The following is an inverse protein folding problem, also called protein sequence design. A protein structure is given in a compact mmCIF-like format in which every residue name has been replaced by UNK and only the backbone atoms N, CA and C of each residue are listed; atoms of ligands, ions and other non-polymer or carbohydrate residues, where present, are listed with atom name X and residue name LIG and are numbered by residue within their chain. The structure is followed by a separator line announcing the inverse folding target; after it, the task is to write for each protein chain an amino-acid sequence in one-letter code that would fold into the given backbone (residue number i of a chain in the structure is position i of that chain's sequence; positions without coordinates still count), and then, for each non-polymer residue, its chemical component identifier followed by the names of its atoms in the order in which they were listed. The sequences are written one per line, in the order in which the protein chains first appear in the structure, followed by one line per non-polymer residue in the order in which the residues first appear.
data_IF_138277568699
#
_entry.id   IF_138277568699
#
_cell.length_a   1.000
_cell.length_b   1.000
_cell.length_c   1.000
_cell.angle_alpha   90.00
_cell.angle_beta   90.00
_cell.angle_gamma   90.00
#
_symmetry.space_group_name_H-M   'P 1'
#
loop_
_entity.id
_entity.type
_entity.pdbx_description
1 polymer ?
#
# COMPACT_ATOMS: atom_id res chain seq x y z
N UNK A 1 23.83 -16.53 -63.52
CA UNK A 1 25.23 -16.74 -63.56
C UNK A 1 25.90 -16.82 -62.19
N UNK A 2 25.84 -18.21 -61.89
CA UNK A 2 26.91 -19.01 -61.16
C UNK A 2 28.53 -18.07 -61.01
N UNK A 3 28.63 -18.32 -59.55
CA UNK A 3 30.13 -18.75 -58.97
C UNK A 3 29.87 -18.96 -57.30
N UNK A 4 30.07 -20.33 -57.19
CA UNK A 4 30.74 -21.75 -56.59
C UNK A 4 32.10 -20.31 -55.26
N UNK A 5 32.12 -20.75 -54.53
CA UNK A 5 33.57 -21.10 -53.99
C UNK A 5 33.47 -21.11 -51.98
N UNK A 6 33.33 -22.68 -51.75
CA UNK A 6 33.98 -23.39 -51.18
C UNK A 6 35.03 -22.82 -49.83
N UNK A 7 34.86 -23.90 -48.89
CA UNK A 7 35.19 -24.23 -47.61
C UNK A 7 36.69 -24.56 -47.59
N UNK A 8 37.46 -24.83 -46.72
CA UNK A 8 37.61 -25.69 -45.96
C UNK A 8 37.54 -26.33 -44.66
N UNK A 9 37.49 -27.55 -44.03
CA UNK A 9 37.99 -27.92 -43.04
C UNK A 9 39.35 -28.16 -42.61
N UNK A 10 39.78 -27.86 -42.20
CA UNK A 10 40.63 -28.78 -41.42
C UNK A 10 40.50 -28.54 -39.41
N UNK A 11 40.75 -29.49 -38.91
CA UNK A 11 41.33 -30.43 -37.87
C UNK A 11 41.50 -31.07 -36.94
N UNK A 12 41.13 -31.91 -36.54
CA UNK A 12 41.16 -32.72 -34.69
C UNK A 12 42.23 -32.44 -34.23
N UNK A 13 42.31 -32.21 -32.77
CA UNK A 13 43.47 -32.87 -31.86
C UNK A 13 43.02 -33.24 -30.72
N UNK A 14 42.91 -34.47 -30.24
CA UNK A 14 42.45 -34.92 -29.22
C UNK A 14 43.70 -34.86 -28.09
N UNK A 15 43.98 -34.30 -26.82
CA UNK A 15 44.41 -34.52 -26.07
C UNK A 15 43.80 -34.97 -24.24
N UNK A 16 44.06 -36.63 -24.34
CA UNK A 16 43.21 -37.04 -23.08
C UNK A 16 44.90 -37.35 -22.21
N UNK A 17 44.72 -36.32 -20.97
CA UNK A 17 45.35 -36.68 -19.88
C UNK A 17 44.73 -36.99 -18.51
N UNK A 18 44.51 -38.31 -18.42
CA UNK A 18 44.09 -38.72 -17.11
C UNK A 18 45.16 -38.54 -15.96
N UNK A 19 44.90 -37.88 -15.06
CA UNK A 19 46.04 -38.49 -13.51
C UNK A 19 45.12 -38.13 -12.32
N UNK A 20 44.81 -39.83 -12.05
CA UNK A 20 44.02 -39.83 -10.96
C UNK A 20 45.25 -39.20 -9.33
N UNK A 21 44.55 -38.79 -8.62
CA UNK A 21 45.11 -38.77 -7.38
C UNK A 21 43.97 -38.78 -6.18
N UNK A 22 44.03 -39.45 -5.35
CA UNK A 22 43.23 -39.80 -4.18
C UNK A 22 44.17 -39.37 -3.20
N UNK A 23 43.61 -38.48 -2.28
CA UNK A 23 44.18 -37.95 -1.32
C UNK A 23 42.75 -37.58 -0.14
N UNK A 24 42.79 -38.77 0.69
CA UNK A 24 41.45 -38.44 1.96
C UNK A 24 41.94 -37.74 3.18
N UNK A 25 40.96 -36.60 2.62
CA UNK A 25 40.64 -35.94 3.69
C UNK A 25 39.63 -35.24 4.54
N UNK A 26 39.03 -36.05 5.53
CA UNK A 26 37.51 -35.49 6.17
C UNK A 26 37.98 -34.15 6.74
N UNK A 27 37.92 -32.81 6.36
CA UNK A 27 37.78 -31.78 7.17
C UNK A 27 36.26 -31.41 6.79
N UNK A 28 35.37 -31.43 7.40
CA UNK A 28 34.51 -30.55 7.98
C UNK A 28 34.62 -29.13 7.43
N UNK A 29 34.10 -28.39 6.55
CA UNK A 29 34.30 -27.07 5.97
C UNK A 29 33.17 -26.44 6.35
N UNK A 30 32.80 -25.79 7.09
CA UNK A 30 31.40 -24.61 6.91
C UNK A 30 31.57 -24.18 5.55
N UNK A 31 29.96 -24.03 5.05
CA UNK A 31 29.97 -23.48 3.39
C UNK A 31 30.86 -21.94 3.62
N UNK A 32 31.34 -22.18 2.78
CA UNK A 32 32.48 -20.70 2.97
C UNK A 32 31.12 -19.52 2.99
N UNK A 33 31.35 -18.52 3.56
CA UNK A 33 31.15 -17.36 3.51
C UNK A 33 31.05 -16.14 2.66
N UNK A 34 32.19 -16.78 1.07
CA UNK A 34 32.34 -16.03 0.42
C UNK A 34 31.76 -16.04 -0.74
N UNK A 35 30.50 -16.60 -1.15
CA UNK A 35 29.61 -17.00 -2.50
C UNK A 35 28.65 -15.23 -2.46
N UNK A 36 29.25 -14.40 -3.22
CA UNK A 36 28.21 -13.16 -3.96
C UNK A 36 26.96 -13.37 -4.20
N UNK A 37 25.98 -13.19 -2.93
CA UNK A 37 24.50 -13.03 -3.32
C UNK A 37 24.24 -11.66 -4.08
N UNK A 38 22.91 -11.63 -5.20
CA UNK A 38 22.45 -10.66 -5.15
C UNK A 38 20.63 -10.75 -4.86
N UNK A 39 20.38 -9.89 -4.15
CA UNK A 39 18.85 -9.70 -3.69
C UNK A 39 18.27 -8.73 -4.66
N UNK A 40 17.20 -9.79 -5.34
CA UNK A 40 16.17 -8.29 -5.80
C UNK A 40 15.13 -8.36 -4.84
N UNK A 41 15.21 -6.26 -4.86
CA UNK A 41 14.09 -6.03 -3.99
C UNK A 41 12.87 -5.54 -4.81
N UNK A 42 11.81 -6.12 -4.34
CA UNK A 42 11.04 -5.38 -5.30
C UNK A 42 10.06 -4.24 -4.48
N UNK A 43 9.95 -2.98 -5.52
CA UNK A 43 9.74 -1.47 -3.89
C UNK A 43 8.85 -0.51 -4.77
N UNK A 44 7.79 -0.13 -4.58
CA UNK A 44 7.16 0.83 -4.62
C UNK A 44 8.20 2.10 -4.59
N UNK A 45 7.83 2.94 -6.20
CA UNK A 45 9.07 4.33 -5.86
C UNK A 45 7.42 5.23 -6.10
N UNK A 46 7.53 5.98 -4.87
CA UNK A 46 6.78 6.97 -5.17
C UNK A 46 7.23 8.62 -4.39
N UNK A 47 6.25 9.58 -4.20
CA UNK A 47 7.07 10.98 -3.71
C UNK A 47 7.41 11.17 -2.69
N UNK A 48 7.44 10.12 -1.55
CA UNK A 48 8.36 9.99 -0.27
C UNK A 48 9.01 8.41 -0.83
N UNK A 49 9.21 7.92 -0.84
CA UNK A 49 9.46 6.81 -1.03
C UNK A 49 10.38 6.62 -2.45
N UNK A 50 11.53 7.24 -2.51
CA UNK A 50 12.44 7.68 -3.64
C UNK A 50 13.02 6.36 -4.27
N UNK A 51 13.58 6.14 -5.30
CA UNK A 51 14.79 5.27 -5.39
C UNK A 51 15.58 5.50 -4.58
N UNK A 52 16.32 6.93 -4.65
CA UNK A 52 17.26 6.99 -3.60
C UNK A 52 17.19 6.75 -2.39
N UNK A 53 15.88 6.91 -1.56
CA UNK A 53 15.72 6.27 -0.05
C UNK A 53 15.59 5.11 -0.11
N UNK A 54 15.42 4.35 -0.88
CA UNK A 54 15.39 2.98 -0.67
C UNK A 54 16.80 2.40 -0.57
N UNK A 55 17.74 3.08 -2.02
CA UNK A 55 19.21 2.58 -1.98
C UNK A 55 19.92 2.75 -0.70
N UNK A 56 19.62 4.30 -0.19
CA UNK A 56 20.17 4.67 1.27
C UNK A 56 20.05 3.81 2.06
N UNK A 57 18.73 3.47 2.42
CA UNK A 57 18.20 2.10 3.25
C UNK A 57 18.37 1.06 3.49
N UNK A 58 18.96 0.64 2.61
CA UNK A 58 19.68 -0.76 2.02
C UNK A 58 21.07 -0.66 2.44
N UNK A 59 21.98 0.06 2.55
CA UNK A 59 23.16 0.70 1.97
C UNK A 59 24.27 0.18 3.47
N UNK A 60 23.29 0.88 4.64
CA UNK A 60 23.79 -0.24 5.98
C UNK A 60 24.02 -1.74 6.21
N UNK A 61 23.27 -2.24 5.91
CA UNK A 61 22.73 -4.02 5.53
C UNK A 61 23.70 -4.32 4.54
N UNK A 62 24.26 -3.70 3.48
CA UNK A 62 24.90 -4.31 2.71
C UNK A 62 26.39 -3.85 3.24
N UNK A 63 26.75 -2.47 3.63
CA UNK A 63 27.96 -2.17 4.69
C UNK A 63 28.44 -3.39 5.82
N UNK A 64 27.43 -4.12 6.21
CA UNK A 64 27.26 -5.29 7.24
C UNK A 64 27.36 -6.50 6.55
N UNK A 65 27.17 -6.48 5.69
CA UNK A 65 27.23 -7.98 4.49
C UNK A 65 27.61 -7.68 3.24
N UNK A 66 28.72 -6.99 3.32
CA UNK A 66 29.66 -7.25 2.02
C UNK A 66 29.69 -8.26 0.70
N UNK A 67 29.16 -9.40 1.25
CA UNK A 67 28.83 -10.50 -0.08
C UNK A 67 27.22 -10.40 0.00
N UNK A 68 26.83 -9.56 -0.11
CA UNK A 68 25.04 -9.31 -0.37
C UNK A 68 25.17 -8.00 -1.32
N UNK A 69 24.67 -7.87 -1.88
CA UNK A 69 24.40 -6.81 -3.02
C UNK A 69 22.62 -6.78 -3.60
N UNK A 70 21.83 -5.37 -2.74
CA UNK A 70 20.79 -5.53 -3.02
C UNK A 70 20.16 -4.58 -4.00
N UNK A 71 19.50 -5.46 -5.28
CA UNK A 71 18.94 -4.80 -6.44
C UNK A 71 17.89 -4.21 -6.51
N UNK A 72 17.46 -2.31 -5.98
CA UNK A 72 15.98 -1.91 -5.96
C UNK A 72 15.39 -2.45 -7.12
N UNK A 73 14.42 -2.88 -7.15
CA UNK A 73 13.62 -2.73 -8.74
C UNK A 73 12.31 -2.08 -8.42
N UNK A 74 11.81 -1.75 -9.53
CA UNK A 74 10.54 -0.38 -9.49
C UNK A 74 9.64 -1.05 -10.63
N UNK A 75 8.65 -1.67 -10.60
CA UNK A 75 7.48 -1.98 -11.49
C UNK A 75 6.82 -1.16 -12.49
N UNK A 76 7.09 0.25 -12.00
CA UNK A 76 6.61 1.40 -12.47
C UNK A 76 5.28 1.42 -11.96
N UNK A 77 4.30 2.35 -13.28
CA UNK A 77 2.92 2.54 -12.54
C UNK A 77 1.95 1.55 -12.27
N UNK A 78 2.36 0.15 -12.88
CA UNK A 78 1.37 -0.95 -12.16
C UNK A 78 1.37 -0.63 -10.92
N UNK A 79 2.27 -0.86 -10.31
CA UNK A 79 3.17 -1.06 -8.86
C UNK A 79 3.01 -2.65 -8.33
N UNK A 80 3.57 -2.67 -7.52
CA UNK A 80 4.28 -3.76 -6.99
C UNK A 80 3.34 -5.10 -6.51
N UNK A 81 1.83 -4.88 -6.02
CA UNK A 81 0.89 -5.99 -5.93
C UNK A 81 0.30 -6.51 -7.28
N UNK A 82 0.21 -5.41 -8.44
CA UNK A 82 -0.05 -5.91 -10.08
C UNK A 82 1.21 -6.54 -10.58
N UNK A 83 2.37 -6.37 -10.36
CA UNK A 83 3.40 -6.62 -11.18
C UNK A 83 3.47 -8.38 -10.53
N UNK A 84 3.92 -8.67 -9.13
CA UNK A 84 4.20 -9.74 -8.68
C UNK A 84 3.72 -10.86 -9.25
N UNK A 85 1.84 -11.23 -9.42
CA UNK A 85 1.70 -12.13 -10.40
C UNK A 85 2.02 -12.58 -11.64
N UNK A 86 2.57 -11.49 -12.29
CA UNK A 86 2.96 -11.73 -13.80
C UNK A 86 4.45 -11.52 -13.29
N UNK A 87 5.47 -12.14 -12.90
CA UNK A 87 6.19 -11.63 -12.60
C UNK A 87 6.75 -13.48 -11.77
N UNK A 88 5.76 -13.45 -11.28
CA UNK A 88 5.71 -15.37 -10.48
C UNK A 88 5.66 -16.52 -11.92
N UNK A 89 4.17 -15.46 -12.78
CA UNK A 89 4.15 -16.62 -14.17
C UNK A 89 5.13 -16.66 -15.35
N UNK A 90 5.95 -15.15 -14.97
CA UNK A 90 7.13 -15.28 -16.08
C UNK A 90 8.49 -15.92 -15.74
N UNK A 91 8.11 -16.65 -14.38
CA UNK A 91 9.42 -17.00 -13.69
C UNK A 91 10.65 -16.08 -13.54
N UNK A 92 10.46 -15.14 -13.15
CA UNK A 92 11.04 -13.78 -13.10
C UNK A 92 11.08 -13.31 -12.00
N UNK A 93 10.84 -13.99 -10.80
CA UNK A 93 10.43 -13.38 -9.55
C UNK A 93 11.41 -12.84 -8.45
N UNK A 94 11.00 -11.89 -7.97
CA UNK A 94 12.48 -10.82 -7.11
C UNK A 94 12.38 -11.97 -5.91
N UNK A 95 13.41 -11.67 -4.83
CA UNK A 95 13.46 -12.24 -3.68
C UNK A 95 12.98 -11.52 -2.68
N UNK A 96 12.71 -9.92 -2.73
CA UNK A 96 12.01 -9.60 -1.51
C UNK A 96 11.44 -8.88 -2.54
N UNK A 97 10.02 -8.62 -1.95
CA UNK A 97 8.58 -7.37 -2.06
C UNK A 97 8.25 -6.95 -1.37
N UNK A 98 7.51 -5.49 -1.33
CA UNK A 98 7.18 -4.67 -0.19
C UNK A 98 6.17 -4.13 -1.11
N UNK A 99 5.04 -3.90 0.18
CA UNK A 99 3.71 -3.19 -0.14
C UNK A 99 3.07 -4.47 -1.23
N UNK A 100 2.87 -5.63 -0.68
CA UNK A 100 1.68 -7.00 -0.82
C UNK A 100 1.16 -7.12 0.21
N UNK A 101 -0.40 -7.01 -0.14
CA UNK A 101 -1.43 -8.02 1.33
C UNK A 101 -0.81 -9.65 1.02
N UNK A 102 -0.63 -10.60 1.73
CA UNK A 102 -0.67 -11.55 1.58
C UNK A 102 -2.38 -11.99 1.49
N UNK A 103 -2.59 -12.90 0.66
CA UNK A 103 -4.26 -13.35 0.59
C UNK A 103 -3.80 -15.00 0.65
N UNK A 104 -4.85 -15.54 0.79
CA UNK A 104 -5.06 -17.36 0.69
C UNK A 104 -4.80 -17.94 -0.45
N UNK A 105 -4.93 -17.14 -1.69
CA UNK A 105 -4.26 -17.50 -2.77
C UNK A 105 -2.77 -17.27 -3.11
N UNK A 106 -2.11 -16.07 -2.38
CA UNK A 106 -1.06 -15.71 -2.54
C UNK A 106 -0.08 -16.11 -1.88
N UNK A 107 -0.32 -16.44 -0.36
CA UNK A 107 0.39 -17.45 0.52
C UNK A 107 0.77 -18.68 0.47
N UNK A 108 0.41 -19.28 -0.76
CA UNK A 108 1.45 -20.84 -1.27
C UNK A 108 2.79 -19.84 -2.02
N UNK A 109 2.54 -18.72 -2.38
CA UNK A 109 3.96 -18.47 -3.25
C UNK A 109 4.99 -17.54 -2.28
N UNK A 110 4.23 -17.66 -1.17
CA UNK A 110 5.57 -16.54 0.00
C UNK A 110 6.08 -17.73 0.98
N UNK A 111 6.94 -17.32 1.47
CA UNK A 111 7.75 -17.77 2.38
C UNK A 111 7.07 -17.75 4.02
N UNK A 112 6.99 -18.56 4.62
CA UNK A 112 6.19 -18.41 6.36
C UNK A 112 7.41 -18.08 7.25
N UNK A 113 7.06 -16.99 7.60
CA UNK A 113 8.23 -16.66 8.43
C UNK A 113 7.74 -16.60 9.61
N UNK A 114 7.15 -17.13 10.32
CA UNK A 114 6.34 -17.48 11.82
C UNK A 114 7.67 -18.10 12.58
N UNK A 115 8.43 -18.54 11.91
CA UNK A 115 9.93 -18.79 12.73
C UNK A 115 10.86 -17.89 13.24
N UNK A 116 10.31 -16.82 12.89
CA UNK A 116 11.20 -14.89 13.12
C UNK A 116 9.89 -14.41 13.58
N UNK A 117 10.59 -14.26 15.02
CA UNK A 117 10.06 -13.72 16.11
C UNK A 117 9.75 -12.25 15.66
N UNK A 118 10.60 -11.57 15.07
CA UNK A 118 10.42 -9.93 14.21
C UNK A 118 8.98 -10.04 12.90
N UNK A 119 8.82 -11.51 12.81
CA UNK A 119 7.29 -11.59 11.50
C UNK A 119 6.54 -11.55 13.20
N UNK A 120 6.67 -13.08 13.79
CA UNK A 120 5.65 -13.52 14.25
C UNK A 120 4.92 -12.29 15.73
N UNK A 121 6.06 -11.69 16.25
CA UNK A 121 5.57 -10.54 17.08
C UNK A 121 5.59 -9.10 16.43
N UNK A 122 5.81 -8.77 15.18
CA UNK A 122 5.94 -7.18 14.62
C UNK A 122 4.26 -6.98 14.47
N UNK A 123 4.60 -5.61 14.39
CA UNK A 123 3.33 -4.84 14.16
C UNK A 123 1.87 -5.47 13.59
N UNK A 124 0.71 -5.77 13.75
CA UNK A 124 0.01 -6.28 13.41
C UNK A 124 -0.20 -7.48 12.87
N UNK A 125 0.63 -8.50 13.19
CA UNK A 125 1.26 -9.95 12.59
C UNK A 125 0.06 -10.72 13.07
N UNK A 126 -0.69 -10.50 14.06
CA UNK A 126 -2.24 -11.09 14.64
C UNK A 126 -3.13 -11.08 13.39
N UNK A 127 -3.34 -9.89 12.52
CA UNK A 127 -3.84 -9.33 11.78
C UNK A 127 -4.28 -9.57 10.35
N UNK A 128 -2.32 -9.85 9.92
CA UNK A 128 -2.24 -10.24 8.92
C UNK A 128 -2.10 -11.92 8.74
N UNK A 129 -1.89 -12.56 9.98
CA UNK A 129 -2.20 -14.15 9.59
C UNK A 129 -3.19 -15.04 8.74
N UNK A 130 -2.59 -15.91 7.83
CA UNK A 130 -3.33 -17.22 7.24
C UNK A 130 -2.94 -17.76 7.77
N UNK A 131 -4.04 -18.98 8.51
CA UNK A 131 -3.95 -20.29 8.93
C UNK A 131 -3.01 -20.27 9.92
N UNK A 132 -2.90 -19.35 10.78
CA UNK A 132 -2.08 -19.25 11.68
C UNK A 132 -0.64 -18.76 11.43
N UNK A 133 -0.29 -18.39 9.98
CA UNK A 133 1.32 -18.22 9.56
C UNK A 133 1.41 -17.05 9.33
N UNK A 134 2.72 -16.09 8.96
CA UNK A 134 2.85 -14.67 8.95
C UNK A 134 3.57 -15.13 7.51
N UNK A 135 3.50 -14.42 6.61
CA UNK A 135 4.19 -14.32 5.47
C UNK A 135 4.61 -12.71 4.89
N UNK A 136 4.72 -11.72 6.08
CA UNK A 136 4.85 -10.70 5.89
C UNK A 136 5.71 -9.99 7.02
N UNK A 137 6.07 -9.11 7.33
CA UNK A 137 6.67 -8.39 8.50
C UNK A 137 6.57 -6.81 7.75
N UNK A 138 6.50 -5.99 8.72
CA UNK A 138 6.51 -4.67 8.51
C UNK A 138 6.99 -3.73 9.85
N UNK A 139 7.19 -2.40 9.56
CA UNK A 139 7.98 -1.51 10.32
C UNK A 139 7.19 -0.88 11.26
N UNK A 140 5.83 -0.64 11.34
CA UNK A 140 4.57 -0.16 12.09
C UNK A 140 3.51 -0.63 11.40
N UNK A 141 2.56 0.42 11.32
CA UNK A 141 1.50 0.39 10.74
C UNK A 141 0.93 1.89 10.35
N UNK A 142 0.42 2.62 9.17
CA UNK A 142 -0.06 3.67 8.56
C UNK A 142 -1.91 3.45 9.02
N UNK A 143 -2.30 5.24 9.05
CA UNK A 143 -3.49 5.25 9.13
C UNK A 143 -4.00 5.46 7.88
N UNK A 144 -5.37 4.91 7.52
CA UNK A 144 -6.24 5.52 6.50
C UNK A 144 -7.69 6.01 7.05
N UNK A 145 -8.48 6.13 5.72
CA UNK A 145 -9.46 6.99 6.68
C UNK A 145 -9.55 8.06 7.11
N UNK A 146 -8.74 8.99 6.54
CA UNK A 146 -8.75 10.37 6.59
C UNK A 146 -8.80 11.09 5.62
N UNK A 147 -9.17 12.49 6.27
CA UNK A 147 -9.18 13.77 4.85
C UNK A 147 -8.46 14.69 5.62
N UNK A 148 -7.38 15.11 4.90
CA UNK A 148 -6.53 15.75 5.35
C UNK A 148 -7.33 17.47 4.58
N UNK A 149 -6.96 18.90 5.10
CA UNK A 149 -7.85 20.15 4.77
C UNK A 149 -7.01 21.25 4.74
N UNK A 150 -6.91 22.37 3.73
CA UNK A 150 -6.30 23.04 3.46
C UNK A 150 -7.20 24.36 4.71
N UNK A 151 -6.30 24.83 5.96
CA UNK A 151 -7.22 25.42 7.40
C UNK A 151 -7.45 26.77 6.60
N UNK A 152 -6.47 27.29 5.51
CA UNK A 152 -7.17 28.65 4.75
C UNK A 152 -8.31 28.46 4.43
N UNK A 153 -8.48 27.40 3.50
CA UNK A 153 -9.92 27.23 2.44
C UNK A 153 -11.31 27.40 3.31
N UNK A 154 -11.12 26.49 4.50
CA UNK A 154 -11.87 26.11 5.66
C UNK A 154 -12.33 27.37 6.71
N UNK A 155 -11.21 28.85 6.93
CA UNK A 155 -11.58 29.64 7.26
C UNK A 155 -12.09 30.82 6.29
N UNK A 156 -11.93 30.75 4.81
CA UNK A 156 -12.44 31.84 4.36
C UNK A 156 -14.07 31.23 3.68
N UNK A 157 -14.33 30.21 4.03
CA UNK A 157 -15.28 29.03 3.78
C UNK A 157 -16.09 29.65 4.95
N UNK A 158 -15.53 29.88 6.21
CA UNK A 158 -16.36 30.02 7.70
C UNK A 158 -16.78 28.97 8.30
N UNK A 159 -15.89 27.81 8.28
CA UNK A 159 -15.79 26.65 9.04
C UNK A 159 -14.95 26.39 9.87
N UNK A 160 -15.68 26.43 11.02
CA UNK A 160 -15.09 26.87 12.56
C UNK A 160 -14.99 25.77 12.81
N UNK A 161 -15.49 24.80 12.65
CA UNK A 161 -15.64 23.14 13.16
C UNK A 161 -15.09 22.36 12.55
N UNK A 162 -14.63 21.25 12.71
CA UNK A 162 -14.02 20.08 11.56
C UNK A 162 -15.27 19.23 11.62
N UNK A 163 -15.28 18.32 10.31
CA UNK A 163 -16.78 17.79 10.43
C UNK A 163 -16.85 16.45 10.98
N UNK A 164 -17.80 15.69 11.72
CA UNK A 164 -17.59 14.37 12.41
C UNK A 164 -18.56 13.75 11.86
N UNK A 165 -19.57 14.27 10.77
CA UNK A 165 -20.25 13.54 10.54
C UNK A 165 -20.56 13.57 8.54
N UNK A 166 -21.14 12.38 7.85
CA UNK A 166 -21.33 12.88 6.31
C UNK A 166 -22.44 14.06 6.10
N UNK A 167 -23.14 14.25 6.31
CA UNK A 167 -23.70 15.30 6.46
C UNK A 167 -23.08 16.53 7.07
N UNK A 168 -22.22 16.94 7.98
CA UNK A 168 -21.50 17.71 8.08
C UNK A 168 -20.05 17.99 6.74
N UNK A 169 -19.74 17.03 6.41
CA UNK A 169 -18.98 17.08 5.46
C UNK A 169 -19.37 17.55 4.01
N UNK A 170 -20.28 17.14 3.59
CA UNK A 170 -21.18 17.60 2.67
C UNK A 170 -21.85 18.90 3.00
N UNK A 171 -22.25 19.71 3.90
CA UNK A 171 -22.25 20.79 3.91
C UNK A 171 -21.26 21.74 4.11
N UNK A 172 -19.79 21.08 4.44
CA UNK A 172 -18.38 21.99 4.72
C UNK A 172 -18.04 22.33 3.28
N UNK A 173 -18.47 21.07 2.24
CA UNK A 173 -17.65 20.93 0.87
C UNK A 173 -18.73 21.91 -0.06
N UNK A 174 -19.74 21.97 0.30
CA UNK A 174 -20.57 23.44 0.14
C UNK A 174 -20.51 24.40 0.15
N UNK A 175 -20.31 25.05 1.23
CA UNK A 175 -19.14 25.84 1.79
C UNK A 175 -18.41 26.61 1.35
N UNK A 176 -17.26 25.45 0.99
CA UNK A 176 -15.91 25.56 -0.08
C UNK A 176 -16.21 25.98 -1.51
N UNK A 177 -17.19 25.38 -2.12
CA UNK A 177 -17.76 25.31 -3.64
C UNK A 177 -18.12 27.02 -3.12
N UNK A 178 -18.98 27.46 -2.85
CA UNK A 178 -19.64 28.85 -2.53
C UNK A 178 -18.34 29.61 -2.28
N UNK A 179 -17.46 29.21 -1.66
CA UNK A 179 -16.11 30.19 -1.57
C UNK A 179 -15.24 30.25 -2.51
N UNK A 180 -15.29 29.75 -3.97
CA UNK A 180 -14.39 29.62 -4.57
C UNK A 180 -13.73 28.44 -4.82
N UNK A 181 -13.69 27.28 -3.91
CA UNK A 181 -12.51 26.44 -4.00
C UNK A 181 -12.82 25.06 -4.91
N UNK A 182 -12.10 24.45 -5.28
CA UNK A 182 -11.93 23.16 -5.09
C UNK A 182 -12.44 22.12 -4.58
N UNK A 183 -13.58 21.98 -3.88
CA UNK A 183 -13.86 20.96 -2.59
C UNK A 183 -13.16 19.70 -2.06
N UNK A 184 -12.91 18.88 -3.60
CA UNK A 184 -12.31 17.86 -3.13
C UNK A 184 -11.20 17.46 -4.13
N UNK A 185 -10.08 17.33 -3.34
CA UNK A 185 -8.79 16.30 -4.91
C UNK A 185 -9.14 15.08 -4.82
N UNK A 186 -8.74 14.67 -6.15
CA UNK A 186 -8.49 13.31 -6.49
C UNK A 186 -8.13 13.28 -7.47
N UNK A 187 -7.85 11.97 -7.77
CA UNK A 187 -7.66 11.73 -9.43
C UNK A 187 -8.16 10.42 -9.74
N UNK A 188 -7.81 10.57 -11.36
CA UNK A 188 -7.87 9.06 -12.41
C UNK A 188 -7.36 7.59 -11.79
N UNK A 189 -6.54 7.76 -10.80
CA UNK A 189 -6.11 6.18 -10.58
C UNK A 189 -6.75 5.70 -9.49
N UNK A 190 -6.29 5.00 -8.52
CA UNK A 190 -6.82 4.06 -7.13
C UNK A 190 -7.78 5.66 -6.20
N UNK A 191 -6.82 6.55 -6.23
CA UNK A 191 -7.45 7.78 -5.44
C UNK A 191 -9.45 7.95 -5.78
N UNK A 192 -9.52 7.82 -6.70
CA UNK A 192 -10.83 7.79 -6.46
C UNK A 192 -11.94 7.06 -5.48
N UNK A 193 -11.44 5.40 -6.06
CA UNK A 193 -12.14 4.31 -5.01
C UNK A 193 -11.44 4.80 -3.30
N UNK A 194 -10.20 5.04 -2.91
CA UNK A 194 -9.75 5.59 -1.45
C UNK A 194 -10.92 6.43 -1.17
N UNK A 195 -11.01 7.44 -1.79
CA UNK A 195 -12.10 8.20 -1.30
C UNK A 195 -13.17 7.95 -0.77
N UNK A 196 -14.27 7.09 -1.58
CA UNK A 196 -15.23 6.51 -1.23
C UNK A 196 -14.95 5.42 -0.34
N UNK A 197 -14.14 4.37 -0.25
CA UNK A 197 -13.85 3.80 0.68
C UNK A 197 -13.80 4.73 2.02
N UNK A 198 -12.52 5.41 2.48
CA UNK A 198 -12.70 5.90 3.41
C UNK A 198 -13.94 6.73 4.19
N UNK A 199 -15.20 7.21 3.44
CA UNK A 199 -16.29 7.66 3.76
C UNK A 199 -17.00 6.31 3.94
N UNK A 200 -16.85 5.25 3.45
CA UNK A 200 -18.03 3.89 3.64
C UNK A 200 -17.49 3.48 5.05
N UNK A 201 -16.23 2.47 4.57
CA UNK A 201 -15.31 1.24 5.98
C UNK A 201 -15.66 1.71 6.89
N UNK A 202 -14.85 2.94 7.37
CA UNK A 202 -15.45 3.04 9.16
C UNK A 202 -16.58 2.83 9.64
N UNK A 203 -17.85 3.10 8.76
CA UNK A 203 -18.95 2.65 9.28
C UNK A 203 -19.49 2.04 9.38
N UNK A 204 -19.08 0.80 7.91
CA UNK A 204 -19.37 -0.46 7.57
C UNK A 204 -18.97 -1.68 8.68
N UNK A 205 -17.59 -1.13 9.23
CA UNK A 205 -17.02 -1.77 10.07
C UNK A 205 -17.43 -1.82 10.81
N UNK A 206 -17.37 -1.04 11.96
CA UNK A 206 -18.69 -0.38 13.15
C UNK A 206 -19.36 -1.52 13.20
N UNK A 207 -20.73 -0.99 12.02
CA UNK A 207 -21.92 -1.52 12.14
C UNK A 207 -21.72 -3.59 12.29
N UNK A 208 -20.59 -3.80 11.34
CA UNK A 208 -20.20 -5.34 10.91
C UNK A 208 -18.97 -5.48 11.30
N UNK A 209 -18.45 -5.80 12.04
CA UNK A 209 -17.09 -6.45 11.87
C UNK A 209 -16.71 -7.54 11.33
N UNK A 210 -17.79 -8.60 11.02
CA UNK A 210 -17.35 -9.51 10.04
C UNK A 210 -17.70 -9.23 8.76
N UNK A 211 -17.52 -8.07 8.07
CA UNK A 211 -18.01 -7.57 6.89
C UNK A 211 -17.11 -7.91 5.47
N UNK A 212 -15.99 -7.97 5.88
CA UNK A 212 -15.00 -9.30 4.81
C UNK A 212 -15.58 -10.28 4.49
N UNK A 213 -16.08 -11.05 5.53
CA UNK A 213 -16.45 -12.69 5.37
C UNK A 213 -17.82 -12.50 4.87
N UNK A 214 -18.41 -11.82 5.06
CA UNK A 214 -20.17 -11.22 4.73
C UNK A 214 -20.48 -10.99 3.22
N UNK A 215 -19.55 -10.25 3.04
CA UNK A 215 -19.65 -9.63 1.69
C UNK A 215 -19.19 -10.89 0.86
N UNK A 216 -17.75 -11.20 1.13
CA UNK A 216 -17.19 -12.31 0.30
C UNK A 216 -17.91 -13.97 0.41
N UNK A 217 -18.85 -14.24 1.15
CA UNK A 217 -19.35 -14.98 1.14
C UNK A 217 -20.84 -15.12 0.23
N UNK A 218 -21.06 -13.78 0.53
CA UNK A 218 -22.58 -12.97 -0.28
C UNK A 218 -24.06 -13.43 0.85
N UNK A 219 -23.63 -13.48 2.16
CA UNK A 219 -24.43 -13.14 3.05
C UNK A 219 -25.11 -11.82 3.15
N UNK A 220 -23.85 -11.07 3.09
CA UNK A 220 -24.89 -9.37 2.30
C UNK A 220 -24.23 -9.18 1.41
N UNK A 221 -25.13 -7.98 0.51
CA UNK A 221 -24.39 -7.68 -0.54
C UNK A 221 -23.78 -6.40 -0.37
N UNK A 222 -22.78 -5.86 -0.96
CA UNK A 222 -22.16 -4.77 -1.31
C UNK A 222 -22.90 -3.63 -1.35
N UNK A 223 -23.63 -3.46 -2.31
CA UNK A 223 -24.74 -2.43 -2.24
C UNK A 223 -25.59 -2.11 -0.62
N UNK A 224 -25.92 -2.98 -0.40
CA UNK A 224 -26.86 -3.21 1.15
C UNK A 224 -26.03 -2.26 2.28
N UNK A 225 -24.75 -2.64 2.51
CA UNK A 225 -23.90 -1.89 2.71
C UNK A 225 -23.12 -0.95 3.00
N UNK A 226 -22.26 -0.77 1.35
CA UNK A 226 -21.64 0.38 0.62
C UNK A 226 -22.73 1.65 -0.40
N UNK A 227 -23.91 1.12 -0.73
CA UNK A 227 -24.81 2.02 -1.07
C UNK A 227 -25.04 3.24 -0.82
N UNK A 228 -25.26 3.78 0.83
CA UNK A 228 -25.46 5.35 1.04
C UNK A 228 -24.50 6.29 0.57
N UNK A 229 -22.91 5.31 0.81
CA UNK A 229 -21.73 6.13 0.56
C UNK A 229 -21.28 6.43 -1.11
N UNK A 230 -21.65 4.98 -1.76
CA UNK A 230 -22.07 5.34 -3.38
C UNK A 230 -22.92 6.26 -4.27
N UNK A 231 -23.83 6.46 -3.29
CA UNK A 231 -25.04 7.67 -3.43
C UNK A 231 -24.46 8.90 -3.16
N UNK A 232 -24.18 9.00 -1.63
CA UNK A 232 -23.30 10.26 -1.55
C UNK A 232 -22.03 11.04 -2.26
N UNK A 233 -21.41 9.80 -2.66
CA UNK A 233 -20.26 10.30 -3.46
C UNK A 233 -21.21 10.54 -4.97
N UNK A 234 -22.03 9.94 -5.36
CA UNK A 234 -22.67 10.37 -6.75
C UNK A 234 -23.03 11.92 -7.10
N UNK A 235 -23.97 12.16 -5.46
CA UNK A 235 -24.21 13.08 -5.35
C UNK A 235 -23.17 14.14 -5.07
N UNK A 236 -21.92 14.32 -4.61
CA UNK A 236 -21.10 15.38 -4.50
C UNK A 236 -20.07 15.41 -6.20
N UNK A 237 -20.27 14.17 -6.71
CA UNK A 237 -20.03 14.71 -8.13
C UNK A 237 -20.69 15.81 -9.39
N UNK A 238 -22.49 14.93 -8.64
CA UNK A 238 -23.45 15.87 -9.04
C UNK A 238 -23.28 17.45 -9.15
N UNK A 239 -23.03 17.79 -7.68
CA UNK A 239 -23.20 19.03 -7.12
C UNK A 239 -21.95 19.75 -7.46
N UNK A 240 -20.41 19.06 -8.16
CA UNK A 240 -19.21 19.37 -8.93
C UNK A 240 -18.70 19.81 -7.61
N UNK A 241 -18.02 19.24 -6.43
CA UNK A 241 -17.32 19.02 -5.37
C UNK A 241 -16.60 18.11 -5.90
N UNK A 242 -16.72 16.92 -6.70
CA UNK A 242 -15.62 16.28 -7.11
C UNK A 242 -15.60 16.96 -8.69
N UNK A 243 -14.42 16.90 -8.96
CA UNK A 243 -14.27 17.58 -10.85
C UNK A 243 -13.97 16.60 -11.66
N UNK A 244 -15.10 16.04 -12.57
CA UNK A 244 -14.73 15.50 -13.52
C UNK A 244 -13.55 15.20 -14.54
N UNK A 245 -12.76 16.38 -14.08
CA UNK A 245 -11.56 16.30 -14.80
C UNK A 245 -10.70 15.60 -14.24
N UNK A 246 -10.25 15.30 -12.78
CA UNK A 246 -9.92 14.77 -12.35
C UNK A 246 -9.42 13.02 -12.62
N UNK A 247 -10.48 12.54 -13.69
CA UNK A 247 -9.89 11.14 -14.03
C UNK A 247 -8.75 11.35 -14.89
N UNK A 248 -8.07 12.64 -15.31
CA UNK A 248 -6.89 12.88 -15.92
C UNK A 248 -5.72 13.00 -15.03
N UNK A 249 -6.07 13.10 -13.90
CA UNK A 249 -4.79 13.47 -13.17
C UNK A 249 -3.89 12.43 -12.49
N UNK A 250 -3.07 12.24 -12.44
CA UNK A 250 -1.65 11.30 -11.46
C UNK A 250 -2.12 11.65 -10.69
N UNK A 251 -1.64 10.32 -9.52
CA UNK A 251 -1.07 10.51 -7.97
C UNK A 251 -0.64 11.64 -7.76
N UNK A 252 0.80 11.96 -8.35
CA UNK A 252 1.74 12.75 -8.14
C UNK A 252 1.05 13.91 -8.51
N UNK A 253 0.60 14.22 -9.08
CA UNK A 253 -0.11 15.49 -9.62
C UNK A 253 -1.02 16.06 -8.55
N UNK A 254 -1.80 15.06 -8.43
CA UNK A 254 -3.23 15.11 -7.42
C UNK A 254 -2.42 15.63 -5.85
N UNK A 255 -1.64 15.59 -5.91
CA UNK A 255 -0.90 15.60 -4.46
C UNK A 255 -0.32 17.08 -4.19
N UNK A 256 0.49 17.35 -5.67
CA UNK A 256 0.89 18.66 -6.23
C UNK A 256 -0.14 19.26 -5.73
N UNK A 257 -1.01 19.35 -6.70
CA UNK A 257 -2.00 20.17 -6.50
C UNK A 257 -2.93 20.76 -5.08
N UNK A 258 -3.39 19.78 -4.10
CA UNK A 258 -3.29 19.96 -2.64
C UNK A 258 -2.12 20.60 -1.82
N UNK A 259 -1.11 20.01 -2.54
CA UNK A 259 -0.39 21.03 -1.38
C UNK A 259 0.23 22.09 -1.68
N UNK A 260 -0.05 22.91 -3.25
CA UNK A 260 0.25 24.05 -3.46
C UNK A 260 -1.37 24.81 -2.93
N UNK A 261 -2.30 24.08 -2.15
CA UNK A 261 -2.96 25.23 -1.85
C UNK A 261 -4.47 25.54 -3.16
N UNK A 262 -4.42 24.74 -3.79
CA UNK A 262 -5.41 24.53 -4.99
C UNK A 262 -7.23 23.99 -4.73
N UNK A 263 -6.92 23.13 -3.99
CA UNK A 263 -7.79 22.42 -3.22
C UNK A 263 -8.06 22.56 -1.96
N UNK A 264 -8.91 22.54 -1.73
CA UNK A 264 -10.04 22.35 0.15
C UNK A 264 -9.48 21.17 0.68
N UNK A 265 -10.06 20.01 0.22
CA UNK A 265 -9.68 18.43 0.67
C UNK A 265 -9.31 17.73 -0.09
N UNK A 266 -8.59 16.54 0.98
CA UNK A 266 -7.90 15.39 -0.09
C UNK A 266 -8.05 14.20 1.37
N UNK A 267 -8.38 13.42 0.10
CA UNK A 267 -8.77 11.90 1.17
C UNK A 267 -7.22 10.98 1.08
N UNK A 268 -6.82 10.81 1.79
CA UNK A 268 -5.64 9.91 1.49
C UNK A 268 -5.19 9.33 2.95
N UNK A 269 -3.93 8.45 2.71
CA UNK A 269 -3.77 7.76 4.39
C UNK A 269 -2.55 8.74 5.26
N UNK A 270 -1.64 8.26 6.03
CA UNK A 270 -1.09 8.74 6.87
C UNK A 270 0.47 9.44 6.17
N UNK A 271 0.69 8.88 5.35
CA UNK A 271 2.06 8.64 4.28
C UNK A 271 2.22 10.24 3.68
N UNK A 272 0.82 10.89 3.19
CA UNK A 272 1.07 11.98 2.91
C UNK A 272 1.78 13.48 3.57
N UNK A 273 1.46 12.82 5.22
CA UNK A 273 2.12 13.78 6.04
C UNK A 273 4.30 13.80 5.56
N UNK A 274 4.46 12.77 5.36
CA UNK A 274 5.97 12.34 4.81
C UNK A 274 6.16 13.40 3.75
N UNK A 275 5.41 13.18 2.51
CA UNK A 275 5.04 13.95 1.29
C UNK A 275 5.58 15.59 1.97
N UNK A 276 4.19 16.12 2.72
CA UNK A 276 3.86 17.10 3.13
C UNK A 276 4.86 17.75 3.68
N UNK A 277 5.64 17.04 4.95
CA UNK A 277 7.05 17.48 5.64
C UNK A 277 8.39 18.01 3.93
N UNK A 278 8.25 17.32 3.18
CA UNK A 278 9.54 17.42 2.26
C UNK A 278 9.11 19.15 1.27
N UNK A 279 7.71 19.21 1.34
CA UNK A 279 7.58 20.58 0.67
C UNK A 279 7.64 21.33 1.08
N UNK A 280 8.80 22.64 0.62
CA UNK A 280 8.84 24.11 1.21
C UNK A 280 7.95 24.93 1.16
N UNK A 281 7.13 24.86 0.35
CA UNK A 281 6.10 25.60 0.11
C UNK A 281 4.65 25.18 0.63
N UNK A 282 4.32 24.15 1.01
CA UNK A 282 3.03 23.40 1.42
C UNK A 282 1.35 24.83 2.04
N UNK A 283 0.89 24.58 1.57
CA UNK A 283 -0.64 25.23 1.83
C UNK A 283 -0.56 24.59 3.77
N UNK A 284 -1.19 25.73 4.83
CA UNK A 284 -1.37 25.20 5.82
C UNK A 284 -2.14 23.56 5.96
N UNK A 285 -1.99 22.84 6.12
CA UNK A 285 -2.38 21.52 6.11
C UNK A 285 -3.18 21.13 7.12
N UNK A 286 -4.09 20.32 8.18
CA UNK A 286 -4.21 19.62 9.03
C UNK A 286 -5.21 18.38 8.44
N UNK A 287 -5.61 17.68 9.30
CA UNK A 287 -6.28 16.49 9.04
C UNK A 287 -6.84 16.36 10.67
N UNK A 288 -8.44 15.29 9.57
CA UNK A 288 -9.33 15.16 10.83
C UNK A 288 -10.02 13.22 10.00
N UNK A 289 -10.68 12.70 10.87
CA UNK A 289 -10.90 11.46 11.23
C UNK A 289 -12.08 11.43 9.82
N UNK A 290 -11.81 9.94 8.92
CA UNK A 290 -13.26 10.11 8.59
C UNK A 290 -14.48 9.78 8.60
N UNK A 291 -15.38 11.42 8.69
CA UNK A 291 -16.46 11.22 9.30
C UNK A 291 -17.83 10.10 9.37
N UNK A 292 -18.47 9.72 10.94
CA UNK A 292 -19.20 8.63 10.62
C UNK A 292 -20.60 8.91 10.33
N UNK A 293 -21.52 7.96 9.86
CA UNK A 293 -22.52 8.22 9.20
C UNK A 293 -23.53 8.75 9.84
N UNK A 294 -23.25 8.95 11.46
CA UNK A 294 -24.35 9.58 12.67
C UNK A 294 -23.33 10.00 13.62
N UNK A 295 -23.51 11.04 13.94
CA UNK A 295 -22.36 11.53 15.03
C UNK A 295 -22.41 10.93 16.32
N UNK A 296 -23.32 10.22 16.72
CA UNK A 296 -23.37 8.91 17.82
C UNK A 296 -22.35 7.93 17.61
N UNK A 297 -21.90 6.97 16.43
CA UNK A 297 -21.19 6.35 15.91
C UNK A 297 -19.48 6.41 16.10
N UNK A 298 -18.86 5.92 16.41
CA UNK A 298 -17.41 5.89 17.09
C UNK A 298 -16.91 5.14 15.38
N UNK A 299 -16.78 5.70 14.54
CA UNK A 299 -16.33 4.93 13.22
C UNK A 299 -14.92 4.00 13.81
N UNK A 300 -15.11 3.07 12.84
CA UNK A 300 -13.63 2.13 13.02
C UNK A 300 -12.82 2.87 12.31
N UNK A 301 -11.36 2.98 12.68
CA UNK A 301 -9.71 3.79 11.86
C UNK A 301 -9.53 2.65 10.68
N UNK A 302 -8.99 3.02 9.45
CA UNK A 302 -8.62 2.64 8.64
C UNK A 302 -7.01 2.27 9.20
N UNK A 303 -6.53 0.82 8.98
CA UNK A 303 -5.18 0.77 9.20
C UNK A 303 -4.71 -0.34 8.65
N UNK A 304 -3.14 0.03 7.89
CA UNK A 304 -2.63 -0.91 7.04
C UNK A 304 -1.30 -1.54 7.85
N UNK A 305 -0.35 -2.31 7.76
CA UNK A 305 0.62 -2.68 8.19
C UNK A 305 1.48 -1.67 7.23
N UNK A 306 2.55 -0.89 7.96
CA UNK A 306 3.44 0.06 7.13
C UNK A 306 4.73 -0.65 6.53
N UNK A 307 4.78 -0.24 5.31
CA UNK A 307 6.23 -0.97 4.69
C UNK A 307 6.51 -2.27 5.28
N UNK A 308 5.27 -3.17 4.22
CA UNK A 308 5.09 -5.00 4.54
C UNK A 308 6.59 -5.67 3.76
N UNK A 309 6.84 -6.26 4.13
CA UNK A 309 8.05 -6.98 3.60
C UNK A 309 7.66 -8.40 2.97
N UNK A 310 7.62 -9.40 2.07
CA UNK A 310 7.20 -10.56 2.39
C UNK A 310 8.79 -10.92 1.37
N UNK A 311 9.16 -12.30 1.66
CA UNK A 311 9.72 -13.44 0.60
C UNK A 311 9.41 -14.57 -0.18
N UNK A 312 9.51 -13.88 -1.88
CA UNK A 312 8.85 -15.18 -2.60
C UNK A 312 9.21 -16.24 -2.21
N UNK A 313 8.58 -17.71 -2.60
CA UNK A 313 9.50 -19.07 -2.52
C UNK A 313 10.17 -19.23 -3.61
N UNK A 314 9.97 -18.49 -4.76
CA UNK A 314 11.10 -18.78 -6.02
C UNK A 314 12.19 -18.34 -5.38
N UNK A 315 12.49 -17.75 -4.90
CA UNK A 315 13.83 -17.03 -4.33
C UNK A 315 14.85 -18.08 -4.05
N UNK A 316 15.90 -18.39 -4.40
CA UNK A 316 17.26 -19.15 -3.80
C UNK A 316 18.38 -18.69 -2.75
N UNK A 317 17.63 -17.26 -2.18
CA UNK A 317 18.25 -16.36 -1.44
C UNK A 317 17.65 -16.70 -0.18
N UNK A 318 16.62 -16.86 0.46
CA UNK A 318 15.71 -16.88 1.20
C UNK A 318 16.35 -16.64 2.39
N UNK A 319 17.55 -17.26 3.42
CA UNK A 319 17.87 -16.66 4.14
C UNK A 319 18.60 -15.18 3.94
N UNK A 320 19.51 -14.82 3.33
CA UNK A 320 19.87 -13.87 2.99
C UNK A 320 18.61 -12.48 3.04
N UNK A 321 17.80 -12.91 2.25
CA UNK A 321 16.33 -11.79 2.09
C UNK A 321 16.02 -11.96 3.19
N UNK A 322 15.89 -12.93 4.47
CA UNK A 322 15.47 -12.67 6.14
C UNK A 322 16.06 -12.18 6.50
N UNK A 323 17.77 -12.12 6.34
CA UNK A 323 17.96 -11.16 6.89
C UNK A 323 18.06 -9.69 6.74
N UNK A 324 17.87 -9.37 5.09
CA UNK A 324 17.66 -8.23 4.95
C UNK A 324 16.11 -7.31 5.53
N UNK A 325 15.05 -8.50 5.38
CA UNK A 325 13.42 -8.12 5.90
C UNK A 325 14.19 -7.71 7.89
N UNK A 326 14.42 -8.70 8.22
CA UNK A 326 15.66 -8.65 9.77
C UNK A 326 16.21 -7.15 9.86
N UNK A 327 16.65 -6.76 9.45
CA UNK A 327 17.49 -5.40 9.55
C UNK A 327 16.65 -4.57 8.72
N UNK A 328 15.96 -4.37 7.84
CA UNK A 328 14.52 -3.53 7.88
C UNK A 328 13.69 -3.28 8.70
N UNK A 329 12.67 -3.89 9.86
CA UNK A 329 11.79 -4.35 9.99
C UNK A 329 12.37 -4.22 11.76
N UNK A 330 13.82 -3.86 12.30
CA UNK A 330 14.37 -4.66 13.35
C UNK A 330 15.40 -3.19 14.21
N UNK A 331 16.45 -2.92 12.71
CA UNK A 331 17.08 -1.59 13.22
C UNK A 331 16.56 -0.42 13.29
N UNK A 332 16.93 0.15 14.25
CA UNK A 332 16.58 1.60 14.98
C UNK A 332 16.33 2.56 14.04
N UNK A 333 17.66 2.53 13.27
CA UNK A 333 17.46 3.53 12.48
C UNK A 333 16.61 3.51 11.37
N UNK A 334 16.84 2.15 10.67
CA UNK A 334 15.92 1.62 9.40
C UNK A 334 14.41 1.66 9.71
N UNK A 335 14.28 1.46 10.77
CA UNK A 335 12.69 1.97 11.31
C UNK A 335 12.28 3.22 11.20
N UNK A 336 13.12 3.78 12.07
CA UNK A 336 12.83 5.45 12.48
C UNK A 336 12.92 6.34 10.93
N UNK A 337 13.63 5.81 9.62
CA UNK A 337 13.62 6.37 8.33
C UNK A 337 12.47 6.11 7.72
N UNK A 338 11.72 4.95 7.87
CA UNK A 338 10.80 4.42 7.13
C UNK A 338 9.66 5.08 7.81
N UNK A 339 9.70 4.92 9.18
CA UNK A 339 8.40 5.62 9.61
C UNK A 339 8.08 7.19 9.64
N UNK A 340 9.45 8.24 9.61
CA UNK A 340 8.90 9.44 9.55
C UNK A 340 8.97 9.77 7.84
N UNK A 341 10.01 9.00 6.79
CA UNK A 341 9.17 9.04 5.57
C UNK A 341 8.14 9.02 4.71
N UNK A 342 7.71 8.21 5.73
CA UNK A 342 6.24 7.84 4.81
C UNK A 342 5.00 7.81 6.20
N UNK A 343 5.73 8.77 7.60
CA UNK A 343 4.51 9.19 8.60
C UNK A 343 3.59 8.57 9.01
N UNK A 344 4.21 7.08 9.32
CA UNK A 344 4.01 6.10 9.63
C UNK A 344 3.79 5.59 11.23
N UNK A 345 3.41 5.10 12.34
CA UNK A 345 3.55 4.98 13.45
C UNK A 345 4.32 3.53 13.78
N UNK A 346 4.95 3.04 15.09
CA UNK A 346 4.96 2.23 15.72
C UNK A 346 4.88 2.80 17.49
N UNK A 347 4.56 1.49 18.10
CA UNK A 347 4.70 1.96 19.67
C UNK A 347 6.48 1.91 19.74
N UNK A 348 6.94 2.80 20.50
CA UNK A 348 8.73 2.59 21.29
C UNK A 348 9.89 3.20 20.30
N UNK A 349 9.25 3.82 19.38
CA UNK A 349 9.93 4.29 18.06
C UNK A 349 9.40 5.87 17.61
N UNK A 350 10.58 6.98 18.46
CA UNK A 350 10.17 8.34 18.13
C UNK A 350 11.11 8.53 16.96
N UNK A 351 10.71 9.76 15.98
CA UNK A 351 11.12 10.49 15.28
C UNK A 351 10.84 11.57 15.41
N UNK A 352 11.59 12.68 14.44
CA UNK A 352 11.31 13.70 14.37
C UNK A 352 10.18 14.29 13.44
N UNK A 353 8.67 14.77 14.23
CA UNK A 353 7.49 14.84 13.60
C UNK A 353 7.56 16.01 13.49
N UNK A 354 6.54 16.29 12.07
CA UNK A 354 5.91 17.83 11.60
C UNK A 354 4.66 17.94 12.13
N UNK A 355 4.32 19.36 12.44
CA UNK A 355 3.11 19.57 12.80
C UNK A 355 2.01 18.43 12.28
N UNK A 356 1.72 18.35 11.23
CA UNK A 356 0.74 17.49 10.57
C UNK A 356 0.73 16.10 11.53
N UNK A 357 2.45 15.68 11.20
CA UNK A 357 2.97 14.81 11.84
C UNK A 357 2.14 14.03 13.45
N UNK A 358 2.25 15.44 14.16
CA UNK A 358 1.70 15.05 15.44
C UNK A 358 0.48 15.07 15.45
N UNK A 359 -0.66 15.74 14.48
CA UNK A 359 -2.43 15.94 14.60
C UNK A 359 -2.53 14.24 14.53
N UNK A 360 -1.77 13.80 13.57
CA UNK A 360 -1.96 12.28 13.28
C UNK A 360 -1.53 11.14 14.12
N UNK A 361 -0.86 11.61 15.03
CA UNK A 361 -0.64 11.03 16.35
C UNK A 361 -1.58 11.15 17.42
N UNK A 362 -1.89 12.52 17.25
CA UNK A 362 -3.12 12.44 18.00
C UNK A 362 -4.02 11.76 17.86
N UNK A 363 -4.87 11.40 16.33
CA UNK A 363 -5.82 10.43 16.18
C UNK A 363 -4.87 9.06 16.41
N UNK A 364 -3.92 8.73 16.47
CA UNK A 364 -3.58 7.37 16.81
C UNK A 364 -4.18 7.14 18.82
N UNK A 365 -3.37 8.31 19.36
CA UNK A 365 -3.74 7.91 20.68
C UNK A 365 -5.23 8.40 21.26
N UNK A 366 -5.94 8.51 20.25
CA UNK A 366 -7.42 8.65 20.23
C UNK A 366 -8.37 7.41 19.79
N UNK A 367 -7.45 6.65 19.22
CA UNK A 367 -8.12 5.55 18.50
C UNK A 367 -7.74 4.40 19.40
N UNK A 368 -9.28 3.29 20.20
CA UNK A 368 -8.80 2.43 20.58
C UNK A 368 -8.21 1.50 19.86
N UNK A 369 -7.29 0.36 20.83
CA UNK A 369 -6.94 -0.58 20.05
C UNK A 369 -7.62 -1.43 19.16
N UNK A 370 -8.77 -1.44 19.80
CA UNK A 370 -10.01 -2.66 18.75
C UNK A 370 -10.82 -2.09 17.52
N UNK A 371 -11.09 -0.48 17.54
CA UNK A 371 -11.18 0.65 16.46
C UNK A 371 -10.40 0.11 15.15
N UNK A 372 -9.26 -0.37 15.29
CA UNK A 372 -8.33 -0.55 13.90
C UNK A 372 -8.96 -1.58 12.97
N UNK A 373 -9.24 -1.09 11.70
CA UNK A 373 -9.59 -2.25 10.85
C UNK A 373 -8.81 -2.47 9.51
N UNK A 374 -8.94 -3.60 9.00
CA UNK A 374 -8.34 -2.99 7.40
C UNK A 374 -8.80 -2.24 6.50
N UNK A 375 -8.11 -1.74 5.47
CA UNK A 375 -8.64 -1.12 4.51
C UNK A 375 -8.11 -1.62 2.92
N UNK A 376 -9.06 -1.14 1.82
CA UNK A 376 -8.95 -1.61 0.81
C UNK A 376 -9.32 -3.09 0.70
N UNK A 377 -8.52 -3.89 -0.30
CA UNK A 377 -9.27 -5.05 -0.59
C UNK A 377 -8.69 -6.43 1.08
N UNK A 378 -8.66 -5.64 2.04
CA UNK A 378 -8.54 -6.27 3.02
C UNK A 378 -7.09 -6.91 2.97
N UNK A 379 -6.94 -7.86 4.34
CA UNK A 379 -5.37 -8.34 4.01
C UNK A 379 -5.90 -9.97 5.36
N UNK A 380 -5.15 -11.26 5.28
CA UNK A 380 -4.77 -11.95 5.87
C UNK A 380 -6.05 -12.90 5.58
N UNK A 381 -6.60 -13.06 6.43
CA UNK A 381 -8.18 -13.97 6.57
C UNK A 381 -9.78 -12.73 6.26
N UNK A 382 -9.15 -11.66 6.35
CA UNK A 382 -10.32 -10.48 6.45
C UNK A 382 -9.83 -10.07 4.87
N UNK A 383 -10.50 -10.60 3.74
CA UNK A 383 -10.00 -10.22 2.34
C UNK A 383 -11.37 -10.33 1.39
N UNK A 384 -11.25 -9.84 0.45
CA UNK A 384 -12.36 -9.21 -0.30
C UNK A 384 -11.74 -10.08 -1.45
N UNK A 385 -12.71 -10.84 -2.42
CA UNK A 385 -12.18 -11.30 -3.76
C UNK A 385 -11.02 -10.53 -4.77
N UNK A 386 -10.53 -11.79 -5.29
CA UNK A 386 -9.15 -11.19 -6.23
C UNK A 386 -9.64 -10.20 -7.16
N UNK A 387 -9.40 -9.30 -7.39
CA UNK A 387 -10.07 -8.58 -8.27
C UNK A 387 -10.69 -6.90 -7.95
N UNK A 388 -11.05 -7.08 -6.55
CA UNK A 388 -11.74 -5.89 -5.76
C UNK A 388 -11.11 -4.67 -5.96
N UNK A 389 -9.89 -4.17 -5.99
CA UNK A 389 -9.23 -3.09 -5.95
C UNK A 389 -9.14 -2.20 -7.46
N UNK A 390 -9.14 -3.90 -8.41
CA UNK A 390 -9.40 -3.10 -9.46
C UNK A 390 -11.07 -2.55 -10.29
N UNK A 391 -11.55 -3.45 -9.91
CA UNK A 391 -13.55 -3.41 -9.75
C UNK A 391 -14.07 -2.06 -9.02
N UNK A 392 -13.48 -1.52 -7.67
CA UNK A 392 -13.73 -0.42 -7.60
C UNK A 392 -13.68 0.71 -7.43
N UNK A 393 -12.16 0.82 -8.39
CA UNK A 393 -11.59 1.68 -8.68
C UNK A 393 -12.19 2.30 -10.53
N UNK A 394 -12.63 1.08 -10.88
CA UNK A 394 -13.51 0.75 -12.23
C UNK A 394 -14.88 1.56 -12.01
N UNK A 395 -15.57 1.33 -11.46
CA UNK A 395 -17.03 1.48 -10.98
C UNK A 395 -16.76 2.85 -10.43
N UNK A 396 -15.57 3.35 -9.17
CA UNK A 396 -15.80 4.69 -9.08
C UNK A 396 -15.44 6.00 -9.73
N UNK A 397 -14.75 5.33 -10.62
CA UNK A 397 -14.73 6.40 -11.91
C UNK A 397 -15.79 6.38 -12.72
N UNK A 398 -16.20 5.38 -13.17
CA UNK A 398 -17.71 5.54 -14.18
C UNK A 398 -18.82 6.61 -13.38
N UNK A 399 -18.43 6.34 -11.74
CA UNK A 399 -19.35 7.69 -10.92
C UNK A 399 -18.83 8.94 -11.19
N UNK A 400 -17.35 9.48 -11.41
CA UNK A 400 -17.41 10.32 -11.75
C UNK A 400 -17.66 10.55 -13.59
N UNK A 401 -17.35 9.72 -13.99
CA UNK A 401 -18.37 9.49 -15.63
C UNK A 401 -19.30 9.99 -15.48
N UNK A 402 -20.25 9.99 -14.69
CA UNK A 402 -21.81 10.39 -14.62
C UNK A 402 -22.63 8.85 -14.62
N UNK A 403 -21.83 7.79 -14.37
CA UNK A 403 -23.16 6.88 -14.23
C UNK A 403 -23.94 6.56 -13.24
N UNK A 404 -25.26 6.96 -12.90
CA UNK A 404 -25.78 6.57 -12.15
C UNK A 404 -25.40 5.52 -11.05
N UNK A 405 -25.82 6.36 -9.54
CA UNK A 405 -24.91 5.19 -8.55
C UNK A 405 -25.61 3.67 -8.40
N UNK A 406 -27.48 3.72 -8.88
CA UNK A 406 -27.84 2.65 -8.64
C UNK A 406 -27.44 1.47 -9.64
N UNK A 407 -26.93 1.92 -11.25
CA UNK A 407 -26.20 1.06 -11.99
C UNK A 407 -24.78 0.64 -11.43
N UNK A 408 -24.00 1.30 -10.72
CA UNK A 408 -22.74 1.07 -10.31
C UNK A 408 -22.78 0.13 -9.30
N UNK A 409 -24.18 0.37 -7.86
CA UNK A 409 -24.41 -0.81 -7.54
C UNK A 409 -24.40 -2.14 -7.49
N UNK A 410 -25.34 -2.21 -8.77
CA UNK A 410 -25.52 -3.33 -9.61
C UNK A 410 -24.33 -3.96 -9.83
N UNK A 411 -23.39 -3.22 -10.68
CA UNK A 411 -22.52 -3.50 -11.07
C UNK A 411 -21.24 -4.27 -9.98
N UNK A 412 -21.31 -3.60 -8.93
CA UNK A 412 -20.65 -4.44 -7.45
C UNK A 412 -21.27 -5.26 -6.82
N UNK A 413 -22.32 -5.34 -6.35
CA UNK A 413 -23.24 -6.99 -6.67
C UNK A 413 -22.98 -8.08 -7.52
N UNK A 414 -23.32 -7.76 -9.20
CA UNK A 414 -22.94 -8.73 -9.51
C UNK A 414 -22.11 -9.33 -9.84
N UNK A 415 -20.40 -8.10 -9.36
CA UNK A 415 -18.78 -8.67 -9.66
C UNK A 415 -18.81 -9.37 -8.34
N UNK A 416 -19.45 -9.21 -7.15
CA UNK A 416 -19.26 -9.91 -5.58
C UNK A 416 -19.99 -11.58 -6.23
N UNK A 417 -21.19 -11.16 -6.20
CA UNK A 417 -21.48 -12.78 -6.53
C UNK A 417 -21.24 -13.44 -7.89
N UNK A 418 -20.67 -13.16 -8.59
CA UNK A 418 -19.84 -13.85 -9.41
C UNK A 418 -18.50 -14.52 -8.85
N UNK A 419 -17.43 -13.64 -8.48
CA UNK A 419 -16.37 -13.92 -7.25
C UNK A 419 -16.44 -14.13 -6.04
N UNK A 420 -17.69 -14.38 -5.31
CA UNK A 420 -18.05 -15.06 -4.10
C UNK A 420 -17.52 -16.78 -4.31
N UNK A 421 -17.18 -17.11 -3.42
CA UNK A 421 -16.06 -18.25 -3.71
C UNK A 421 -15.71 -19.05 -1.61
#
# INVERSE_FOLDING_TARGET
MIKDRLLPAVGLAASVLALAGCSTGAAGGDPSSDEEITLRMLVNVTPNLTEEFWNDLVAPFEEENPNIDVVIQNPGAEGVAAAVPRLLAAGDAPDVVQSIAPTTKLAPELVDLSQYEWAAEGPLADQYSIGGKNYMAGIGFQLQSLFFYNKTAFAEAGIDELPTTVDELTEALGKLKDAGWTPIQTGGDWMTSHTLQALALPTVIAEDPTWFQDVSSGEVTFGETYGDAIETYADWVAAGYIPTDALGIKYPDAEQAFLSGKTAVYSMGSWFAGTQAKAADSADIGVFRAPAAAAKDQPAMGANIASPYSILKASKNQDAAAKLIEFLVTDEKAVTDQLAVDGNFRDGYEYEMTPLGEELLQIVADTPADAYTPTGGGYGERTLPDGYSGEINTQTQALIGGTPAADVIKALDDWFAANAG
#
